data_IF_351553247566
#
_entry.id   IF_351553247566
#
_cell.length_a   1.000
_cell.length_b   1.000
_cell.length_c   1.000
_cell.angle_alpha   90.00
_cell.angle_beta   90.00
_cell.angle_gamma   90.00
#
_symmetry.space_group_name_H-M   'P 1'
#
loop_
_entity.id
_entity.type
_entity.pdbx_description
1 polymer ?
#
# COMPACT_ATOMS: atom_id res chain seq x y z
N UNK A 1 -2.96 -15.89 22.48
CA UNK A 1 -2.80 -15.84 22.08
C UNK A 1 -2.70 -13.93 21.42
N UNK A 2 -1.94 -12.57 22.06
CA UNK A 2 -2.42 -11.34 21.25
C UNK A 2 -2.39 -11.22 19.70
N UNK A 3 -3.38 -10.63 19.24
CA UNK A 3 -3.50 -10.49 17.77
C UNK A 3 -2.26 -10.06 17.61
N UNK A 4 -1.78 -10.47 16.81
CA UNK A 4 0.04 -10.01 15.68
C UNK A 4 -0.46 -8.72 14.71
N UNK A 5 -1.88 -8.71 14.67
CA UNK A 5 -2.89 -7.49 13.72
C UNK A 5 -3.27 -6.28 13.99
N UNK A 6 -4.11 -6.46 15.58
CA UNK A 6 -4.66 -6.05 16.17
C UNK A 6 -4.50 -5.58 17.86
N UNK A 7 -3.22 -5.30 18.43
CA UNK A 7 -3.00 -4.83 20.11
C UNK A 7 -4.06 -3.99 20.67
N UNK A 8 -5.35 -4.66 20.67
CA UNK A 8 -7.30 -3.63 21.49
C UNK A 8 -6.58 -3.12 22.56
N UNK A 9 -5.44 -3.62 23.27
CA UNK A 9 -4.69 -2.89 24.59
C UNK A 9 -4.32 -1.64 24.37
N UNK A 10 -3.35 -1.42 23.04
CA UNK A 10 -2.40 -0.67 22.60
C UNK A 10 -3.15 0.93 22.41
N UNK A 11 -2.98 1.86 22.81
CA UNK A 11 -3.44 2.96 21.56
C UNK A 11 -3.52 3.40 19.96
N UNK A 12 -4.12 3.40 19.30
CA UNK A 12 -4.30 3.46 17.84
C UNK A 12 -3.60 4.75 17.56
N UNK A 13 -2.25 4.93 17.21
CA UNK A 13 -2.05 6.15 16.31
C UNK A 13 -2.34 6.42 15.70
N UNK A 14 -3.23 7.81 15.14
CA UNK A 14 -3.56 7.90 13.79
C UNK A 14 -2.26 9.12 12.92
N UNK A 15 -2.24 9.09 12.06
CA UNK A 15 -1.53 10.23 10.63
C UNK A 15 -2.05 10.34 9.94
N UNK A 16 -1.88 11.62 9.13
CA UNK A 16 -2.34 12.11 8.22
C UNK A 16 -3.84 12.36 8.33
N UNK A 17 -4.02 13.93 6.87
CA UNK A 17 -5.63 14.44 6.96
C UNK A 17 -6.13 14.00 5.93
N UNK A 18 -5.98 13.20 5.04
CA UNK A 18 -6.42 12.68 3.95
C UNK A 18 -5.87 11.05 3.82
N UNK A 19 -7.06 10.58 4.56
CA UNK A 19 -6.81 8.87 5.03
C UNK A 19 -5.90 8.19 5.95
N UNK A 20 -6.49 9.03 7.11
CA UNK A 20 -5.65 8.88 8.51
C UNK A 20 -4.70 7.60 8.33
N UNK A 21 -3.81 7.52 7.80
CA UNK A 21 -2.90 5.80 8.62
C UNK A 21 -3.00 5.88 10.19
N UNK A 22 -3.62 4.29 10.69
CA UNK A 22 -3.06 3.82 11.61
C UNK A 22 -2.15 2.88 12.14
N UNK A 23 -1.47 3.36 13.50
CA UNK A 23 -0.66 2.08 13.51
C UNK A 23 -0.83 2.14 15.02
N UNK A 24 -0.11 0.85 14.96
CA UNK A 24 0.07 0.15 16.22
C UNK A 24 1.37 -0.37 16.64
N UNK A 25 2.49 0.22 16.90
CA UNK A 25 3.75 -0.62 16.77
C UNK A 25 3.90 -1.66 16.71
N UNK A 26 4.76 -2.66 16.14
CA UNK A 26 4.74 -4.04 15.70
C UNK A 26 3.27 -4.69 15.81
N UNK A 27 2.58 -4.13 14.51
CA UNK A 27 1.70 -4.55 14.60
C UNK A 27 1.24 -5.06 13.17
N UNK A 28 1.13 -5.98 12.32
CA UNK A 28 1.01 -6.20 10.92
C UNK A 28 0.71 -5.35 9.78
N UNK A 29 1.43 -5.20 8.90
CA UNK A 29 0.73 -4.50 7.90
C UNK A 29 0.35 -4.98 6.45
N UNK A 30 -0.57 -4.14 5.69
CA UNK A 30 -0.65 -5.26 4.75
C UNK A 30 -0.63 -3.73 3.74
N UNK A 31 0.66 -3.44 2.74
CA UNK A 31 0.39 -2.55 1.40
C UNK A 31 1.28 -2.57 0.16
N UNK A 32 0.30 -1.85 -0.91
CA UNK A 32 0.63 -2.38 -2.33
C UNK A 32 1.37 -0.96 -2.29
N UNK A 33 2.46 -0.36 -2.71
CA UNK A 33 3.03 0.65 -3.74
C UNK A 33 2.45 0.36 -5.12
N UNK A 34 2.61 1.02 -6.07
CA UNK A 34 2.95 1.40 -7.44
C UNK A 34 3.36 2.38 -7.72
N UNK A 35 3.51 2.41 -9.29
CA UNK A 35 4.18 3.60 -10.05
C UNK A 35 3.01 4.33 -10.47
N UNK A 36 3.36 5.55 -10.52
CA UNK A 36 2.81 6.37 -10.61
C UNK A 36 1.63 6.84 -11.95
N UNK A 37 1.84 5.70 -12.93
CA UNK A 37 1.26 5.22 -14.02
C UNK A 37 0.91 3.89 -14.36
N UNK A 38 0.91 3.33 -13.20
CA UNK A 38 0.57 1.79 -13.01
C UNK A 38 -0.93 1.72 -13.38
N UNK A 39 -1.76 3.19 -13.15
CA UNK A 39 -3.45 3.03 -13.36
C UNK A 39 -3.74 4.27 -14.21
N UNK A 40 -4.74 3.80 -15.55
CA UNK A 40 -4.87 5.36 -16.12
C UNK A 40 -5.69 6.44 -15.19
N UNK A 41 -5.07 7.78 -15.26
CA UNK A 41 -5.80 8.70 -14.48
C UNK A 41 -7.03 8.61 -14.75
N UNK A 42 -7.88 8.68 -15.96
CA UNK A 42 -9.41 8.36 -16.53
C UNK A 42 -9.94 7.11 -15.07
N UNK A 43 -8.93 5.76 -15.05
CA UNK A 43 -9.93 4.86 -14.09
C UNK A 43 -9.90 5.64 -12.86
N UNK A 44 -8.67 5.91 -12.28
CA UNK A 44 -8.27 6.60 -11.03
C UNK A 44 -9.73 7.47 -10.33
N UNK A 45 -9.62 8.75 -11.78
CA UNK A 45 -10.55 9.19 -11.10
C UNK A 45 -12.15 8.86 -11.39
N UNK A 46 -12.46 8.23 -12.17
CA UNK A 46 -13.73 7.18 -11.73
C UNK A 46 -13.80 6.55 -10.71
N UNK A 47 -13.30 6.12 -10.39
CA UNK A 47 -13.06 5.15 -9.58
C UNK A 47 -13.21 5.86 -8.30
N UNK A 48 -12.77 7.55 -7.58
CA UNK A 48 -12.57 8.15 -6.90
C UNK A 48 -13.69 8.61 -6.27
N UNK A 49 -14.58 9.35 -7.64
CA UNK A 49 -15.76 9.75 -7.67
C UNK A 49 -17.17 8.72 -7.14
N UNK A 50 -16.96 6.93 -7.90
CA UNK A 50 -17.61 6.44 -7.73
C UNK A 50 -17.54 5.97 -6.38
N UNK A 51 -16.58 5.86 -5.52
CA UNK A 51 -16.22 5.53 -3.93
C UNK A 51 -16.62 6.59 -3.67
N UNK A 52 -16.42 7.77 -3.71
CA UNK A 52 -17.58 8.68 -2.44
C UNK A 52 -18.72 8.78 -2.88
N UNK A 53 -19.36 8.54 -4.34
CA UNK A 53 -21.27 9.19 -3.82
C UNK A 53 -21.39 7.28 -3.05
N UNK A 54 -20.67 6.19 -3.47
CA UNK A 54 -20.95 4.69 -2.91
C UNK A 54 -21.08 5.57 -0.97
N UNK A 55 -20.17 5.90 -0.73
CA UNK A 55 -19.72 6.10 1.01
C UNK A 55 -20.53 7.23 1.69
N UNK A 56 -21.38 7.92 0.74
CA UNK A 56 -22.43 8.92 0.85
C UNK A 56 -23.42 8.04 1.01
N UNK A 57 -23.78 7.37 0.17
CA UNK A 57 -25.20 6.73 0.21
C UNK A 57 -25.33 5.50 1.27
N UNK A 58 -24.03 5.07 1.84
CA UNK A 58 -24.05 3.78 2.82
C UNK A 58 -22.90 4.78 3.96
N UNK A 59 -23.45 5.00 4.68
CA UNK A 59 -23.13 5.46 5.90
C UNK A 59 -23.02 4.55 6.68
N UNK A 60 -21.50 4.51 7.46
CA UNK A 60 -21.15 3.12 8.25
C UNK A 60 -21.97 3.86 9.75
N UNK A 61 -22.06 2.56 10.61
CA UNK A 61 -21.45 1.50 10.29
C UNK A 61 -22.07 0.60 9.27
N UNK A 62 -20.75 -0.37 9.24
CA UNK A 62 -21.43 -1.41 7.85
C UNK A 62 -22.26 -2.83 8.30
N UNK A 63 -23.06 -3.45 7.78
CA UNK A 63 -22.96 -4.96 7.73
C UNK A 63 -21.59 -5.57 6.86
N UNK A 64 -21.88 -6.71 7.35
CA UNK A 64 -20.54 -7.69 6.82
C UNK A 64 -21.16 -7.31 4.91
N UNK A 65 -22.23 -8.16 4.60
CA UNK A 65 -22.70 -8.13 3.46
C UNK A 65 -22.41 -6.97 2.50
N UNK A 66 -22.56 -5.71 3.28
CA UNK A 66 -22.04 -3.91 3.02
C UNK A 66 -20.47 -4.06 2.57
N UNK A 67 -20.06 -4.32 3.80
CA UNK A 67 -18.36 -4.45 3.56
C UNK A 67 -17.66 -4.89 2.16
N UNK A 68 -18.23 -6.90 2.08
CA UNK A 68 -17.77 -7.51 1.38
C UNK A 68 -17.95 -6.52 -0.26
N UNK A 69 -19.10 -5.91 -0.49
CA UNK A 69 -19.39 -5.54 -1.35
C UNK A 69 -18.96 -4.18 -1.62
N UNK A 70 -18.56 -3.67 -0.60
CA UNK A 70 -17.66 -2.40 -0.77
C UNK A 70 -15.88 -2.87 -1.54
N UNK A 71 -15.51 -4.39 -0.71
CA UNK A 71 -14.49 -4.64 -1.20
C UNK A 71 -14.43 -5.30 -2.01
N UNK A 72 -15.18 -6.23 -2.91
CA UNK A 72 -15.53 -6.45 -4.24
C UNK A 72 -15.55 -5.14 -5.27
N UNK A 73 -16.08 -3.85 -4.72
CA UNK A 73 -16.32 -2.81 -6.04
C UNK A 73 -15.00 -1.80 -6.11
N UNK A 74 -14.66 -1.75 -4.88
CA UNK A 74 -12.83 -1.13 -4.93
C UNK A 74 -12.38 -1.00 -4.84
N UNK A 75 -11.77 -2.39 -3.64
CA UNK A 75 -10.51 -2.72 -3.25
C UNK A 75 -10.01 -3.80 -4.62
N UNK A 76 -11.03 -4.74 -4.83
CA UNK A 76 -10.43 -6.11 -5.48
C UNK A 76 -10.70 -5.40 -6.83
N UNK A 77 -11.33 -4.24 -7.57
CA UNK A 77 -11.42 -3.95 -8.78
C UNK A 77 -10.00 -2.94 -8.98
N UNK A 78 -9.20 -2.44 -8.04
CA UNK A 78 -7.79 -1.78 -8.16
C UNK A 78 -6.89 -2.91 -8.48
N UNK A 79 -7.13 -3.95 -7.37
CA UNK A 79 -5.95 -5.00 -7.64
C UNK A 79 -5.91 -5.45 -9.16
N UNK A 80 -7.26 -5.70 -9.85
CA UNK A 80 -7.61 -6.39 -10.63
C UNK A 80 -6.74 -5.20 -12.02
N UNK A 81 -7.19 -4.44 -11.71
CA UNK A 81 -6.55 -2.92 -12.52
C UNK A 81 -4.68 -2.97 -12.69
N UNK A 82 -4.05 -3.40 -11.17
CA UNK A 82 -2.53 -3.54 -11.57
C UNK A 82 -2.70 -4.64 -12.24
N UNK A 83 -3.12 -5.80 -11.76
CA UNK A 83 -2.35 -7.13 -12.59
C UNK A 83 -2.69 -7.02 -13.99
N UNK A 84 -3.05 -5.87 -14.57
CA UNK A 84 -3.34 -5.71 -16.28
C UNK A 84 -1.93 -5.17 -16.11
N UNK A 85 -1.44 -4.41 -15.38
CA UNK A 85 0.12 -4.53 -16.07
C UNK A 85 0.04 -2.86 -17.00
N UNK A 86 -0.55 -2.48 -16.54
CA UNK A 86 -0.67 -1.08 -17.28
C UNK A 86 0.42 -0.13 -16.79
N UNK A 87 0.80 0.74 -17.50
CA UNK A 87 2.14 1.77 -18.08
C UNK A 87 3.62 1.74 -18.30
N UNK A 88 3.99 2.22 -17.78
CA UNK A 88 5.51 2.02 -17.97
C UNK A 88 6.28 0.71 -17.38
N UNK A 89 5.70 -0.25 -16.64
CA UNK A 89 6.15 -1.24 -15.99
C UNK A 89 7.70 -1.40 -16.08
N UNK A 90 8.08 -0.46 -14.99
CA UNK A 90 9.83 0.02 -14.86
C UNK A 90 9.87 -1.36 -13.83
N UNK A 91 9.18 -2.38 -13.00
CA UNK A 91 9.49 -3.04 -12.38
C UNK A 91 9.70 -4.78 -13.29
N UNK A 92 9.26 -4.49 -14.24
CA UNK A 92 9.90 -5.98 -15.14
C UNK A 92 11.29 -5.99 -15.72
N UNK A 93 12.11 -4.99 -15.61
CA UNK A 93 13.66 -4.98 -15.88
C UNK A 93 14.23 -5.58 -14.29
N UNK A 94 15.38 -6.34 -14.53
CA UNK A 94 15.70 -7.20 -13.78
C UNK A 94 16.64 -6.39 -12.57
N UNK A 95 17.22 -5.26 -13.46
CA UNK A 95 18.01 -4.28 -12.39
C UNK A 95 17.48 -3.60 -11.72
N UNK A 96 16.26 -2.64 -12.05
CA UNK A 96 15.20 -2.19 -11.07
C UNK A 96 14.47 -2.90 -10.20
N UNK A 97 14.61 -4.27 -10.82
CA UNK A 97 13.04 -5.03 -9.45
C UNK A 97 14.46 -6.02 -8.35
N UNK A 98 16.34 -5.80 -8.63
CA UNK A 98 16.69 -6.24 -8.08
C UNK A 98 17.11 -5.47 -6.81
N UNK A 99 17.48 -4.06 -7.31
CA UNK A 99 17.78 -2.56 -6.25
C UNK A 99 16.48 -2.61 -5.72
N UNK A 100 14.98 -2.38 -6.39
CA UNK A 100 14.35 -2.43 -4.86
C UNK A 100 14.26 -3.34 -3.91
N UNK A 101 14.28 -4.48 -4.19
CA UNK A 101 14.01 -5.80 -3.31
C UNK A 101 15.27 -5.42 -2.25
N UNK A 102 16.65 -5.17 -2.67
CA UNK A 102 17.69 -4.96 -2.27
C UNK A 102 16.97 -3.49 -0.78
N UNK A 103 16.85 -2.57 -1.18
CA UNK A 103 16.24 -1.36 -0.64
C UNK A 103 14.68 -2.18 0.97
N UNK A 104 14.40 -3.06 -0.10
CA UNK A 104 12.91 -3.09 1.03
C UNK A 104 13.76 -4.19 1.73
N UNK A 105 15.24 -5.09 1.70
CA UNK A 105 15.31 -6.12 2.42
C UNK A 105 16.31 -5.31 3.70
N UNK A 106 17.13 -4.00 3.19
CA UNK A 106 18.13 -3.58 3.75
C UNK A 106 17.90 -2.81 5.22
N UNK A 107 16.65 -3.06 5.70
CA UNK A 107 16.79 -3.19 7.38
C UNK A 107 15.81 -3.98 8.23
N UNK A 108 15.68 -5.21 7.39
CA UNK A 108 15.18 -5.92 7.68
C UNK A 108 15.68 -7.02 9.18
N UNK A 109 14.77 -7.04 9.76
CA UNK A 109 15.29 -7.64 11.34
C UNK A 109 15.73 -6.05 12.54
N UNK A 110 15.96 -5.00 12.08
CA UNK A 110 16.59 -3.99 12.35
C UNK A 110 15.33 -2.74 13.14
N UNK A 111 14.61 -2.73 11.75
CA UNK A 111 13.56 -1.19 11.70
C UNK A 111 12.68 -1.92 11.01
N UNK A 112 12.56 -3.10 10.27
CA UNK A 112 11.17 -3.70 9.79
C UNK A 112 11.32 -4.85 9.52
N UNK A 113 10.31 -6.23 9.93
CA UNK A 113 10.21 -7.36 9.53
C UNK A 113 9.39 -7.76 8.79
N UNK A 114 9.57 -7.82 7.07
CA UNK A 114 8.92 -8.62 6.27
C UNK A 114 8.76 -9.74 6.53
N UNK A 115 7.50 -10.38 6.81
CA UNK A 115 6.50 -11.59 6.23
C UNK A 115 6.69 -12.15 4.73
N UNK A 116 5.95 -11.12 3.95
CA UNK A 116 6.13 -11.40 2.86
C UNK A 116 5.76 -10.61 1.86
N UNK A 117 6.43 -10.53 0.66
CA UNK A 117 6.35 -9.56 -0.49
C UNK A 117 6.30 -10.40 -1.96
N UNK A 118 6.26 -9.51 -2.63
CA UNK A 118 5.89 -10.05 -4.04
C UNK A 118 6.23 -8.32 -4.92
N UNK A 119 7.09 -8.62 -5.92
CA UNK A 119 6.85 -7.03 -7.04
C UNK A 119 6.30 -7.56 -8.12
N UNK A 120 5.06 -7.43 -8.54
CA UNK A 120 4.81 -7.57 -10.03
C UNK A 120 5.74 -6.08 -10.60
N UNK A 121 5.01 -6.17 -12.15
CA UNK A 121 5.75 -5.00 -13.20
C UNK A 121 5.63 -3.63 -12.70
N UNK A 122 4.30 -3.35 -12.30
CA UNK A 122 4.34 -1.85 -12.16
C UNK A 122 3.89 -1.69 -10.72
N UNK A 123 3.80 -2.58 -9.84
CA UNK A 123 3.52 -2.55 -8.21
C UNK A 123 4.41 -3.73 -7.81
N UNK A 124 4.05 -3.67 -5.96
CA UNK A 124 4.29 -4.37 -4.76
C UNK A 124 3.76 -4.59 -3.79
N UNK A 125 3.50 -5.73 -3.69
CA UNK A 125 2.73 -5.99 -2.41
C UNK A 125 3.59 -6.30 -1.14
N UNK A 126 3.50 -5.99 -0.12
CA UNK A 126 4.35 -5.93 1.03
C UNK A 126 3.27 -6.63 2.32
N UNK A 127 3.75 -6.90 3.00
CA UNK A 127 3.25 -7.90 4.17
C UNK A 127 4.19 -7.90 5.11
N UNK A 128 4.52 -6.69 6.34
CA UNK A 128 5.56 -6.77 7.15
C UNK A 128 4.64 -6.03 8.47
N UNK A 129 5.73 -6.33 9.20
CA UNK A 129 5.24 -5.27 11.10
C UNK A 129 6.50 -4.31 10.94
N UNK A 130 6.28 -3.14 11.18
CA UNK A 130 7.70 -1.94 11.49
C UNK A 130 7.81 -1.65 13.09
N UNK A 131 9.06 -1.67 13.48
CA UNK A 131 9.77 -1.82 14.06
C UNK A 131 10.27 -0.14 14.40
N UNK A 132 9.96 0.62 13.70
CA UNK A 132 10.22 1.69 13.89
C UNK A 132 8.52 3.06 13.48
N UNK A 133 8.23 3.99 14.02
CA UNK A 133 7.34 4.55 13.63
C UNK A 133 6.93 4.31 11.58
N UNK A 134 6.19 4.40 11.65
CA UNK A 134 5.69 3.82 9.93
C UNK A 134 6.21 5.45 9.23
N UNK A 135 6.00 6.49 9.47
CA UNK A 135 6.67 7.94 8.33
C UNK A 135 8.12 7.58 8.21
N UNK A 136 9.10 7.24 9.50
CA UNK A 136 10.38 6.94 9.36
C UNK A 136 11.42 5.77 8.58
N UNK A 137 10.37 4.79 8.48
CA UNK A 137 10.57 3.69 7.68
C UNK A 137 10.01 4.03 5.58
N UNK A 138 9.25 4.56 5.77
CA UNK A 138 8.86 5.19 4.60
C UNK A 138 9.54 6.02 3.84
N UNK A 139 10.64 6.83 4.70
CA UNK A 139 11.14 7.73 4.30
C UNK A 139 12.71 7.04 4.26
N UNK A 140 12.85 5.71 4.96
CA UNK A 140 13.66 5.48 5.04
C UNK A 140 13.80 4.37 3.58
N UNK A 141 13.08 4.04 3.19
CA UNK A 141 12.65 3.35 1.66
C UNK A 141 12.12 4.24 0.41
N UNK A 142 11.87 5.51 0.95
CA UNK A 142 12.37 6.70 -0.36
C UNK A 142 13.76 6.97 -0.67
N UNK A 143 14.63 6.32 0.22
CA UNK A 143 15.84 6.68 -0.55
C UNK A 143 16.61 5.36 -1.88
N UNK A 144 15.68 5.31 -2.71
CA UNK A 144 16.05 4.48 -4.04
C UNK A 144 17.75 5.26 -4.50
N UNK A 145 18.69 4.25 -5.50
CA UNK A 145 19.23 4.74 -6.04
C UNK A 145 19.10 6.05 -7.20
N UNK A 146 19.81 6.81 -7.45
CA UNK A 146 19.30 7.91 -8.36
C UNK A 146 18.58 7.01 -9.72
N UNK A 147 19.53 6.59 -10.28
CA UNK A 147 19.27 5.76 -11.49
C UNK A 147 17.72 5.19 -11.56
N UNK A 148 17.15 5.48 -10.94
CA UNK A 148 15.33 4.58 -10.83
C UNK A 148 14.72 5.87 -10.69
N UNK A 149 15.34 7.17 -10.27
CA UNK A 149 14.44 7.91 -9.40
C UNK A 149 13.53 9.07 -10.45
N UNK A 150 14.07 9.02 -11.65
CA UNK A 150 14.67 10.02 -12.63
C UNK A 150 12.42 9.47 -13.27
N UNK A 151 12.42 7.99 -13.44
CA UNK A 151 11.00 7.50 -14.45
C UNK A 151 10.10 7.05 -13.24
N UNK A 152 10.14 7.01 -12.40
CA UNK A 152 9.16 6.24 -11.07
C UNK A 152 8.92 6.89 -9.90
N UNK A 153 8.37 8.15 -10.22
CA UNK A 153 7.61 8.87 -8.44
C UNK A 153 6.43 7.98 -8.24
N UNK A 154 6.69 6.87 -7.12
CA UNK A 154 5.61 6.45 -6.47
C UNK A 154 4.52 6.82 -5.89
N UNK A 155 3.33 6.65 -6.70
CA UNK A 155 2.42 7.88 -6.44
C UNK A 155 2.18 7.69 -4.58
N UNK A 156 2.28 8.90 -4.54
CA UNK A 156 1.62 8.53 -3.11
C UNK A 156 0.35 7.88 -2.69
N UNK A 157 -0.43 6.59 -3.13
CA UNK A 157 -1.73 6.74 -3.81
C UNK A 157 -1.37 5.01 -2.77
N UNK A 158 -1.07 5.02 -1.58
CA UNK A 158 -0.92 3.98 -0.74
C UNK A 158 -2.92 3.28 -0.83
N UNK A 159 -2.52 2.35 -1.64
CA UNK A 159 -4.36 2.02 -2.00
C UNK A 159 -4.45 0.55 -0.76
N UNK A 160 -4.38 0.93 0.10
CA UNK A 160 -4.88 -0.67 1.28
C UNK A 160 -3.53 -0.15 2.09
N UNK A 161 -3.80 0.39 3.68
CA UNK A 161 -3.50 -0.51 4.96
C UNK A 161 -4.21 -1.30 5.16
N UNK A 162 -4.19 -2.14 5.09
CA UNK A 162 -5.17 -3.27 5.86
C UNK A 162 -4.19 -3.61 7.61
#
# INVERSE_FOLDING_TARGET
>A
MPSDYLKTERLIQKHGDKLPHWQQNEAMQFVTFRLGDALPLKKVRMWKEQRSDWILAHPKPWTAEVAREYEKRFTWRIEKWLDEGSGSCLLKDLAARNALAESLMRFQGERVRHEAWVIMPNHVHLLFMPLVPLPDLIEAWKVFPPDISAAGRFGSGITGIR
#
